data_IF_794007883602
#
_entry.id   IF_794007883602
#
_cell.length_a   1.000
_cell.length_b   1.000
_cell.length_c   1.000
_cell.angle_alpha   90.00
_cell.angle_beta   90.00
_cell.angle_gamma   90.00
#
_symmetry.space_group_name_H-M   'P 1'
#
loop_
_entity.id
_entity.type
_entity.pdbx_description
1 polymer ?
#
# COMPACT_ATOMS: atom_id res chain seq x y z
N UNK A 1 -17.73 -76.67 -30.27
CA UNK A 1 -18.07 -75.66 -29.78
C UNK A 1 -17.01 -74.81 -29.58
N UNK A 2 -15.99 -74.03 -29.90
CA UNK A 2 -15.32 -73.52 -29.80
C UNK A 2 -15.72 -71.68 -29.09
N UNK A 3 -15.46 -71.41 -27.55
CA UNK A 3 -15.72 -70.47 -27.07
C UNK A 3 -14.86 -68.90 -27.43
N UNK A 4 -15.35 -67.93 -27.64
CA UNK A 4 -14.76 -66.74 -28.08
C UNK A 4 -14.64 -65.99 -26.77
N UNK A 5 -13.10 -65.68 -26.73
CA UNK A 5 -12.44 -64.71 -25.75
C UNK A 5 -12.80 -63.50 -26.20
N UNK A 6 -13.08 -62.28 -25.61
CA UNK A 6 -13.33 -60.95 -26.38
C UNK A 6 -12.43 -60.32 -25.28
N UNK A 7 -11.17 -59.75 -25.82
CA UNK A 7 -10.81 -58.90 -24.28
C UNK A 7 -10.82 -57.58 -25.03
N UNK A 8 -11.59 -56.74 -24.08
CA UNK A 8 -11.83 -55.64 -24.20
C UNK A 8 -10.59 -54.87 -23.52
N UNK A 9 -9.92 -53.81 -24.31
CA UNK A 9 -8.84 -53.01 -23.76
C UNK A 9 -9.56 -51.92 -23.55
N UNK A 10 -9.17 -51.28 -21.83
CA UNK A 10 -9.40 -50.25 -21.45
C UNK A 10 -8.52 -49.13 -21.41
N UNK A 11 -8.97 -48.10 -22.81
CA UNK A 11 -8.05 -47.42 -22.69
C UNK A 11 -8.34 -46.24 -21.72
N UNK A 12 -7.24 -46.10 -20.65
CA UNK A 12 -7.27 -44.92 -19.98
C UNK A 12 -6.92 -43.45 -20.49
N UNK A 13 -7.77 -42.56 -20.47
CA UNK A 13 -8.28 -41.09 -21.05
C UNK A 13 -6.88 -40.58 -19.63
N UNK A 14 -5.76 -39.81 -20.16
CA UNK A 14 -5.29 -39.01 -19.18
C UNK A 14 -6.50 -37.99 -19.36
N UNK A 15 -6.15 -37.48 -18.31
CA UNK A 15 -6.95 -35.97 -18.45
C UNK A 15 -5.89 -35.23 -18.00
N UNK A 16 -5.32 -34.60 -18.74
CA UNK A 16 -4.14 -33.53 -18.68
C UNK A 16 -4.91 -32.16 -17.83
N UNK A 17 -4.65 -32.08 -16.48
CA UNK A 17 -5.26 -31.22 -15.86
C UNK A 17 -4.76 -29.81 -16.49
N UNK A 18 -5.67 -28.59 -17.23
CA UNK A 18 -4.84 -27.83 -17.37
C UNK A 18 -4.70 -27.14 -15.90
N UNK A 19 -3.69 -26.87 -15.61
CA UNK A 19 -3.00 -26.21 -14.40
C UNK A 19 -2.96 -24.27 -15.16
N UNK A 20 -3.90 -23.72 -14.68
CA UNK A 20 -4.20 -22.92 -15.07
C UNK A 20 -3.00 -21.74 -14.62
N UNK A 21 -2.23 -20.84 -15.23
CA UNK A 21 -1.33 -20.01 -15.46
C UNK A 21 -1.73 -19.05 -14.38
N UNK A 22 -2.14 -19.16 -13.45
CA UNK A 22 -2.52 -17.86 -12.58
C UNK A 22 -1.21 -17.15 -12.31
N UNK A 23 -0.73 -16.12 -12.56
CA UNK A 23 0.38 -15.44 -12.62
C UNK A 23 0.07 -15.27 -11.27
N UNK A 24 1.50 -15.70 -9.99
CA UNK A 24 1.71 -15.37 -8.80
C UNK A 24 1.92 -14.52 -8.50
N UNK A 25 0.82 -13.02 -8.21
CA UNK A 25 0.71 -12.17 -7.72
C UNK A 25 2.38 -11.50 -7.25
N UNK A 26 2.53 -10.48 -7.30
CA UNK A 26 3.70 -10.04 -6.44
C UNK A 26 3.81 -9.85 -5.08
N UNK A 27 4.32 -10.74 -4.00
CA UNK A 27 4.73 -10.81 -2.59
C UNK A 27 5.37 -10.29 -2.16
N UNK A 28 5.45 -10.09 -0.47
CA UNK A 28 6.30 -9.93 0.27
C UNK A 28 6.49 -10.06 1.49
N UNK A 29 7.20 -10.48 2.16
CA UNK A 29 6.72 -10.47 3.80
C UNK A 29 7.81 -10.40 4.85
N UNK A 30 7.60 -9.62 5.94
CA UNK A 30 8.28 -9.19 7.22
C UNK A 30 8.89 -10.36 7.76
N UNK A 31 10.39 -9.80 8.08
CA UNK A 31 11.45 -10.94 8.61
C UNK A 31 10.48 -11.77 9.84
N UNK A 32 9.53 -11.55 10.16
CA UNK A 32 9.04 -12.92 11.29
C UNK A 32 7.66 -13.74 10.35
N UNK A 33 7.37 -13.13 8.88
CA UNK A 33 6.76 -13.54 8.12
C UNK A 33 5.23 -12.99 8.84
N UNK A 34 4.81 -12.56 9.82
CA UNK A 34 3.58 -12.04 10.34
C UNK A 34 2.70 -11.21 9.50
N UNK A 35 3.73 -10.24 8.63
CA UNK A 35 3.03 -9.26 7.88
C UNK A 35 3.55 -9.53 6.34
N UNK A 36 2.53 -9.56 5.67
CA UNK A 36 2.88 -9.91 4.17
C UNK A 36 1.99 -8.89 3.20
N UNK A 37 3.04 -8.49 2.41
CA UNK A 37 2.19 -7.40 1.25
C UNK A 37 2.11 -8.27 -0.14
N UNK A 38 0.96 -7.76 -0.38
CA UNK A 38 0.44 -8.82 -2.08
C UNK A 38 0.41 -7.20 -3.10
N UNK A 39 0.65 -7.13 -4.14
CA UNK A 39 0.11 -6.59 -5.31
C UNK A 39 -0.05 -6.51 -6.33
N UNK A 40 -1.06 -6.02 -7.15
CA UNK A 40 -1.88 -6.80 -8.25
C UNK A 40 -2.69 -5.49 -8.80
N UNK A 41 -2.56 -5.98 -10.08
CA UNK A 41 -3.12 -4.97 -11.20
C UNK A 41 -4.74 -5.73 -11.24
N UNK A 42 -5.63 -4.47 -10.84
CA UNK A 42 -7.68 -5.21 -10.79
C UNK A 42 -8.38 -4.71 -11.92
N UNK A 43 -8.43 -4.71 -12.85
CA UNK A 43 -9.31 -4.39 -14.03
C UNK A 43 -8.24 -3.15 -14.79
N UNK A 44 -7.21 -3.19 -14.64
CA UNK A 44 -5.77 -1.95 -15.47
C UNK A 44 -5.56 -1.14 -14.06
N UNK A 45 -6.06 -1.05 -13.02
CA UNK A 45 -5.71 -0.27 -11.21
C UNK A 45 -4.72 -0.97 -10.76
N UNK A 46 -3.61 -0.32 -10.63
CA UNK A 46 -2.64 -1.04 -9.77
C UNK A 46 -3.22 -0.62 -8.42
N UNK A 47 -2.84 -2.18 -7.30
CA UNK A 47 -3.09 -1.88 -5.93
C UNK A 47 -2.36 -2.46 -5.17
N UNK A 48 -2.62 -2.77 -3.64
CA UNK A 48 -1.76 -3.68 -2.64
C UNK A 48 -2.88 -4.04 -1.81
N UNK A 49 -2.33 -5.27 -1.21
CA UNK A 49 -3.38 -5.72 -0.02
C UNK A 49 -2.15 -5.79 1.08
N UNK A 50 -2.52 -5.58 2.36
CA UNK A 50 -1.60 -6.09 3.70
C UNK A 50 -2.98 -7.52 4.33
N UNK A 51 -1.78 -8.59 4.90
CA UNK A 51 -2.14 -9.37 5.73
C UNK A 51 -1.29 -9.33 7.05
N UNK A 52 -1.98 -9.93 8.20
CA UNK A 52 -1.46 -10.26 9.63
C UNK A 52 -2.11 -11.29 9.99
N UNK A 53 -0.96 -12.03 10.02
CA UNK A 53 -1.21 -13.49 11.08
C UNK A 53 -2.03 -14.40 9.91
N UNK A 54 -2.10 -14.37 8.80
CA UNK A 54 -2.75 -14.86 7.51
C UNK A 54 -4.05 -14.17 7.38
N UNK A 55 -4.84 -13.33 8.21
CA UNK A 55 -5.71 -12.41 8.16
C UNK A 55 -5.71 -11.19 7.31
N UNK A 56 -6.16 -11.06 6.23
CA UNK A 56 -6.81 -9.56 5.06
C UNK A 56 -6.60 -8.12 6.39
N UNK A 57 -6.23 -7.57 6.94
CA UNK A 57 -6.14 -5.98 7.54
C UNK A 57 -6.48 -4.86 6.69
N UNK A 58 -5.95 -4.74 5.74
CA UNK A 58 -5.41 -4.04 4.61
C UNK A 58 -6.56 -4.73 2.91
N UNK A 59 -7.82 -4.65 2.42
CA UNK A 59 -8.03 -4.93 1.35
C UNK A 59 -7.56 -4.39 0.15
N UNK A 60 -7.66 -4.91 -1.19
CA UNK A 60 -7.21 -4.05 -2.13
C UNK A 60 -7.32 -2.98 -2.17
N UNK A 61 -6.43 -1.96 -1.79
CA UNK A 61 -6.43 -0.28 -1.94
C UNK A 61 -5.66 0.02 -3.57
N UNK A 62 -5.95 1.13 -3.84
CA UNK A 62 -5.79 1.91 -5.11
C UNK A 62 -4.09 2.49 -4.57
N UNK A 63 -3.38 2.40 -5.64
CA UNK A 63 -2.65 3.31 -5.87
C UNK A 63 -2.42 3.54 -6.93
N UNK A 64 -1.17 5.27 -6.97
CA UNK A 64 -1.78 5.89 -8.46
C UNK A 64 -1.69 7.52 -7.96
N UNK A 65 -1.38 8.28 -9.07
CA UNK A 65 -1.73 9.70 -9.13
C UNK A 65 -2.21 10.46 -10.42
N UNK A 66 -3.21 11.45 -10.11
CA UNK A 66 -3.89 11.82 -10.85
C UNK A 66 -3.07 12.94 -11.38
N UNK A 67 -2.56 13.61 -12.38
CA UNK A 67 -1.91 14.06 -12.73
C UNK A 67 -2.60 15.75 -13.44
N UNK A 68 -2.07 17.04 -13.21
CA UNK A 68 -2.50 17.67 -14.35
C UNK A 68 -2.73 17.76 -15.97
N UNK A 69 -4.18 17.89 -16.16
CA UNK A 69 -4.42 17.48 -17.38
C UNK A 69 -5.23 15.75 -17.53
N UNK A 70 -5.17 15.45 -16.46
CA UNK A 70 -6.37 14.36 -16.18
C UNK A 70 -5.61 12.98 -16.31
N UNK A 71 -4.71 12.79 -16.95
CA UNK A 71 -3.68 11.24 -17.13
C UNK A 71 -3.71 11.08 -15.64
N UNK A 72 -3.61 9.52 -15.26
CA UNK A 72 -3.38 8.59 -14.35
C UNK A 72 -2.49 7.69 -14.21
N UNK A 73 -1.28 7.62 -13.00
CA UNK A 73 -0.31 7.36 -12.92
C UNK A 73 -1.06 5.65 -12.28
N UNK A 74 -0.81 4.74 -12.45
CA UNK A 74 -1.05 3.70 -11.59
C UNK A 74 -2.68 2.62 -12.12
N UNK A 75 -2.90 3.49 -13.44
CA UNK A 75 -4.40 3.08 -14.12
C UNK A 75 -3.93 2.66 -15.19
N UNK A 76 -4.99 1.61 -16.07
CA UNK A 76 -4.12 0.91 -17.54
C UNK A 76 -2.98 0.85 -17.42
N UNK A 77 -2.58 0.45 -16.20
CA UNK A 77 -0.93 -0.64 -16.19
C UNK A 77 -0.96 -1.89 -15.91
N UNK A 78 0.41 -2.61 -16.16
CA UNK A 78 0.58 -4.03 -15.36
C UNK A 78 1.70 -3.99 -14.96
N UNK A 79 1.97 -5.14 -14.34
CA UNK A 79 2.88 -5.00 -13.57
C UNK A 79 4.27 -5.73 -14.68
N UNK A 80 5.58 -5.33 -14.62
CA UNK A 80 6.44 -5.75 -15.86
C UNK A 80 7.41 -6.68 -14.92
N UNK A 81 7.52 -6.22 -14.01
CA UNK A 81 9.05 -7.04 -13.26
C UNK A 81 8.78 -6.49 -11.49
N UNK A 82 9.35 -7.48 -10.96
CA UNK A 82 9.66 -7.40 -9.36
C UNK A 82 11.27 -7.22 -9.42
N UNK A 83 11.98 -6.61 -8.41
CA UNK A 83 12.84 -6.66 -7.27
C UNK A 83 12.65 -7.13 -6.02
N UNK A 84 13.31 -7.81 -5.11
CA UNK A 84 13.57 -8.05 -4.08
C UNK A 84 14.87 -7.96 -3.17
N UNK A 85 15.11 -7.43 -1.81
CA UNK A 85 15.81 -7.35 -1.15
C UNK A 85 15.70 -7.27 0.47
N UNK A 86 16.47 -7.30 1.19
CA UNK A 86 16.58 -7.55 2.58
C UNK A 86 17.05 -6.37 3.17
N UNK A 87 17.54 -5.84 4.17
CA UNK A 87 18.66 -5.24 5.11
C UNK A 87 17.63 -5.55 6.70
N UNK A 88 18.84 -5.57 7.27
CA UNK A 88 19.18 -5.71 8.51
C UNK A 88 20.36 -5.16 9.56
N UNK A 89 20.59 -4.18 9.67
CA UNK A 89 21.17 -3.45 10.56
C UNK A 89 21.15 -2.58 11.38
N UNK A 90 22.01 -2.12 12.58
CA UNK A 90 21.47 -1.59 13.44
C UNK A 90 22.54 -0.22 13.78
N UNK A 91 22.20 0.74 13.69
CA UNK A 91 22.62 2.35 14.07
C UNK A 91 22.52 3.13 15.57
N UNK A 92 23.45 3.80 15.23
CA UNK A 92 23.19 4.69 16.30
C UNK A 92 23.03 6.05 16.29
N UNK A 93 21.69 6.58 17.14
CA UNK A 93 21.40 7.64 17.04
C UNK A 93 22.47 8.82 17.60
N UNK A 94 22.41 10.05 17.15
CA UNK A 94 23.47 11.38 17.68
C UNK A 94 22.43 11.25 18.72
N UNK A 95 20.97 11.71 18.91
CA UNK A 95 20.32 11.87 19.87
C UNK A 95 18.85 11.41 19.71
N UNK A 96 18.09 10.97 20.48
CA UNK A 96 17.09 10.42 20.88
C UNK A 96 16.44 9.61 21.94
N UNK A 97 15.00 8.77 21.95
CA UNK A 97 14.53 8.02 22.86
C UNK A 97 15.01 7.01 23.27
N UNK A 98 16.16 6.42 21.47
CA UNK A 98 16.54 4.94 22.15
C UNK A 98 18.16 5.49 21.54
N UNK A 99 18.93 5.07 21.75
CA UNK A 99 20.82 4.75 21.79
C UNK A 99 20.77 4.40 20.42
N UNK A 100 20.05 3.27 19.77
CA UNK A 100 20.62 1.94 19.00
C UNK A 100 19.27 1.96 18.19
N UNK A 101 19.19 1.42 17.01
CA UNK A 101 17.90 1.64 16.63
C UNK A 101 18.37 0.12 15.33
N UNK A 102 17.31 -0.88 15.30
CA UNK A 102 17.38 -1.68 14.35
C UNK A 102 16.71 -1.42 13.45
N UNK A 103 17.07 -1.51 12.45
CA UNK A 103 16.25 -1.42 10.82
C UNK A 103 16.42 -2.85 10.21
N UNK A 104 15.16 -3.98 10.72
CA UNK A 104 15.40 -5.00 10.07
C UNK A 104 14.27 -5.27 9.11
N UNK A 105 14.02 -5.39 7.70
CA UNK A 105 12.83 -5.07 6.82
C UNK A 105 13.54 -5.80 5.12
N UNK A 106 12.82 -6.82 4.93
CA UNK A 106 12.27 -6.90 3.49
C UNK A 106 11.82 -6.40 2.63
N UNK A 107 12.42 -5.98 1.42
CA UNK A 107 11.89 -4.84 0.48
C UNK A 107 11.51 -5.40 -0.88
N UNK A 108 10.79 -4.92 -1.18
CA UNK A 108 10.10 -5.35 -2.82
C UNK A 108 10.06 -4.05 -3.71
N UNK A 109 10.27 -3.98 -4.71
CA UNK A 109 10.24 -2.75 -5.82
C UNK A 109 9.17 -3.42 -6.71
N UNK A 110 8.03 -2.97 -7.13
CA UNK A 110 7.02 -3.23 -8.44
C UNK A 110 7.47 -2.12 -9.52
N UNK A 111 7.92 -2.98 -10.48
CA UNK A 111 8.02 -2.12 -11.47
C UNK A 111 6.81 -1.99 -12.47
N UNK A 112 6.76 -1.02 -12.65
CA UNK A 112 5.91 -0.76 -14.11
C UNK A 112 6.19 -0.09 -14.82
N UNK A 113 4.99 0.25 -16.40
CA UNK A 113 5.79 1.39 -16.99
C UNK A 113 5.71 3.34 -16.87
N UNK A 114 5.05 3.25 -15.88
CA UNK A 114 5.24 5.02 -15.56
C UNK A 114 4.90 4.81 -14.40
N UNK A 115 5.12 4.01 -13.31
CA UNK A 115 5.15 4.68 -11.37
C UNK A 115 5.87 3.33 -11.04
N UNK A 116 6.82 2.82 -10.45
CA UNK A 116 7.33 2.27 -9.52
C UNK A 116 6.95 1.80 -8.01
N UNK A 117 6.72 1.50 -7.57
CA UNK A 117 6.57 0.99 -5.94
C UNK A 117 7.62 0.24 -4.88
N UNK A 118 8.20 1.14 -4.39
CA UNK A 118 9.08 0.02 -3.18
C UNK A 118 7.95 0.05 -1.87
N UNK A 119 8.07 -0.62 -1.60
CA UNK A 119 7.66 -1.40 -0.12
C UNK A 119 8.45 -2.22 0.83
N UNK A 120 8.76 -1.32 1.81
CA UNK A 120 9.38 -2.50 2.90
C UNK A 120 8.64 -2.92 4.04
N UNK A 121 8.58 -3.56 4.26
CA UNK A 121 7.99 -4.75 5.24
C UNK A 121 8.82 -4.97 7.22
N UNK A 122 8.11 -4.40 7.69
CA UNK A 122 8.92 -4.49 9.05
C UNK A 122 7.69 -5.39 9.91
N UNK A 123 7.96 -5.95 11.16
CA UNK A 123 8.00 -6.79 12.17
C UNK A 123 6.29 -6.03 12.39
N UNK A 124 6.24 -5.05 12.46
CA UNK A 124 5.38 -4.01 13.35
C UNK A 124 4.92 -2.92 12.15
N UNK A 125 4.91 -3.31 11.10
CA UNK A 125 5.02 -2.57 9.73
C UNK A 125 5.01 -2.44 8.54
N UNK A 126 4.37 -1.62 7.52
CA UNK A 126 4.99 -1.40 6.50
C UNK A 126 4.84 -0.03 6.00
N UNK A 127 6.10 0.24 5.12
CA UNK A 127 6.41 1.66 4.64
C UNK A 127 6.31 1.50 2.76
N UNK A 128 5.74 2.21 2.12
CA UNK A 128 5.52 2.32 1.03
C UNK A 128 5.75 3.62 0.34
N UNK A 129 6.58 3.74 -1.13
CA UNK A 129 6.50 4.79 -1.16
C UNK A 129 6.58 4.76 -3.06
N UNK A 130 6.62 5.48 -4.07
CA UNK A 130 6.27 5.68 -5.21
C UNK A 130 7.91 6.08 -5.93
N UNK A 131 8.15 5.83 -7.12
CA UNK A 131 9.30 6.42 -8.13
C UNK A 131 8.93 6.45 -9.33
N UNK A 132 8.84 7.60 -9.42
CA UNK A 132 8.77 7.95 -10.58
C UNK A 132 9.77 8.08 -11.66
N UNK A 133 9.42 7.13 -13.09
CA UNK A 133 10.71 7.14 -14.13
C UNK A 133 11.01 8.45 -14.80
N UNK A 134 12.43 8.46 -14.53
CA UNK A 134 13.12 9.73 -15.48
C UNK A 134 12.38 10.22 -16.94
N UNK A 135 11.83 9.18 -17.65
CA UNK A 135 11.28 9.39 -18.82
C UNK A 135 10.02 10.17 -19.06
N UNK A 136 9.26 10.31 -17.65
CA UNK A 136 8.08 10.91 -17.98
C UNK A 136 8.65 12.65 -17.86
N UNK A 137 9.67 12.94 -17.81
CA UNK A 137 10.34 14.21 -17.45
C UNK A 137 9.31 15.06 -16.17
N UNK A 138 9.73 16.35 -16.53
CA UNK A 138 8.91 17.24 -15.18
C UNK A 138 7.47 17.18 -15.69
N UNK A 139 6.44 17.05 -14.45
CA UNK A 139 5.26 17.14 -14.52
C UNK A 139 4.54 17.19 -13.53
N UNK A 140 3.28 17.91 -12.94
CA UNK A 140 2.63 18.07 -12.19
C UNK A 140 1.32 17.07 -11.73
N UNK A 141 1.59 17.24 -10.42
CA UNK A 141 0.16 15.96 -9.40
C UNK A 141 -0.56 17.13 -9.34
N UNK A 142 -1.85 16.36 -9.19
CA UNK A 142 -2.95 16.76 -9.07
C UNK A 142 -3.58 16.19 -7.92
N UNK A 143 -4.06 15.06 -7.66
CA UNK A 143 -4.38 14.19 -6.58
C UNK A 143 -2.94 13.09 -6.65
N UNK A 144 -2.72 12.76 -5.10
CA UNK A 144 -2.37 11.11 -4.88
C UNK A 144 -3.58 10.18 -4.76
N UNK A 145 -3.92 8.95 -5.76
CA UNK A 145 -5.23 8.11 -4.97
C UNK A 145 -5.42 7.00 -4.29
N UNK A 146 -3.87 6.94 -3.28
CA UNK A 146 -3.69 5.75 -2.32
C UNK A 146 -5.16 5.75 -1.86
N UNK A 147 -4.95 4.84 -1.57
CA UNK A 147 -6.02 3.97 -0.27
C UNK A 147 -5.53 3.12 0.91
N UNK A 148 -6.43 3.58 1.32
CA UNK A 148 -6.24 2.15 3.11
C UNK A 148 -7.94 1.59 3.03
N UNK A 149 -8.16 0.77 1.96
CA UNK A 149 -9.75 -0.26 2.53
C UNK A 149 -9.16 -1.12 3.71
N UNK A 150 -9.45 -0.66 4.87
CA UNK A 150 -9.65 -1.98 5.93
C UNK A 150 -10.48 -2.90 5.40
N UNK A 151 -10.17 -4.19 5.91
CA UNK A 151 -10.92 -5.53 6.00
C UNK A 151 -11.88 -5.34 6.98
N UNK A 152 -11.87 -4.91 7.66
CA UNK A 152 -13.57 -4.48 8.33
C UNK A 152 -13.70 -3.07 8.25
N UNK A 153 -15.60 -3.23 8.92
CA UNK A 153 -15.79 -1.74 9.15
C UNK A 153 -16.04 -1.81 10.34
N UNK A 154 -16.27 -0.52 10.57
CA UNK A 154 -16.44 -0.16 12.15
C UNK A 154 -15.43 -0.02 13.39
N UNK A 155 -14.74 0.35 12.44
CA UNK A 155 -13.37 1.22 13.42
C UNK A 155 -13.68 1.95 14.14
N UNK A 156 -12.75 2.57 15.32
CA UNK A 156 -12.46 3.68 15.83
C UNK A 156 -11.43 4.48 15.36
N UNK A 157 -11.79 5.82 15.19
CA UNK A 157 -10.66 6.48 14.91
C UNK A 157 -10.04 7.54 15.74
N UNK A 158 -8.84 7.93 16.58
CA UNK A 158 -8.32 9.47 17.06
C UNK A 158 -7.50 10.05 15.39
N UNK A 159 -8.19 11.17 15.67
CA UNK A 159 -7.60 12.19 14.58
C UNK A 159 -7.58 13.52 15.13
N UNK A 160 -7.12 14.70 14.86
CA UNK A 160 -7.22 15.77 14.51
C UNK A 160 -7.47 16.44 13.24
N UNK A 161 -8.54 17.39 13.52
CA UNK A 161 -9.11 17.85 11.90
C UNK A 161 -8.53 19.11 11.54
N UNK A 162 -8.33 18.50 10.08
CA UNK A 162 -7.48 19.78 8.97
C UNK A 162 -8.00 21.04 9.30
N UNK A 163 -9.20 21.22 9.58
CA UNK A 163 -10.05 22.77 9.77
C UNK A 163 -9.30 23.26 10.55
N UNK A 164 -8.73 23.03 11.48
CA UNK A 164 -7.95 23.66 12.64
C UNK A 164 -6.32 24.02 12.09
N UNK A 165 -5.92 25.03 12.73
CA UNK A 165 -4.42 25.65 12.10
C UNK A 165 -3.21 24.94 12.68
N UNK A 166 -1.95 24.35 12.56
CA UNK A 166 -0.66 23.93 13.36
C UNK A 166 -0.85 23.06 14.18
N UNK A 167 -2.12 21.86 13.65
CA UNK A 167 -2.45 20.71 14.34
C UNK A 167 -2.88 21.09 15.75
N UNK A 168 -2.99 22.21 16.28
CA UNK A 168 -3.15 23.00 17.62
C UNK A 168 -4.83 22.44 18.15
N UNK A 169 -5.01 20.88 17.87
CA UNK A 169 -6.52 20.39 17.88
C UNK A 169 -6.97 19.25 19.01
N UNK A 170 -7.47 19.16 19.73
CA UNK A 170 -7.67 18.10 20.78
C UNK A 170 -8.34 16.65 19.49
N UNK A 171 -7.94 15.73 19.71
CA UNK A 171 -8.39 14.41 19.08
C UNK A 171 -9.19 14.13 19.37
N UNK A 172 -10.37 13.46 18.49
CA UNK A 172 -11.40 13.40 18.59
C UNK A 172 -12.03 11.80 18.13
N UNK A 173 -12.47 10.89 19.05
CA UNK A 173 -12.66 9.53 18.75
C UNK A 173 -13.97 9.35 17.90
N UNK A 174 -13.84 8.86 16.58
CA UNK A 174 -15.16 8.79 15.87
C UNK A 174 -15.42 7.60 15.17
N UNK A 175 -16.24 7.05 14.23
CA UNK A 175 -16.20 6.41 13.60
C UNK A 175 -15.41 6.82 12.30
N UNK A 176 -14.51 5.86 11.14
CA UNK A 176 -13.76 6.18 10.31
C UNK A 176 -14.87 6.87 9.42
N UNK A 177 -15.94 6.73 9.21
CA UNK A 177 -16.98 7.58 8.00
C UNK A 177 -17.12 8.97 8.24
N UNK A 178 -16.96 9.41 9.88
CA UNK A 178 -17.16 10.74 9.92
C UNK A 178 -16.40 11.66 10.26
N UNK A 179 -15.29 11.28 10.21
CA UNK A 179 -14.04 12.42 9.51
C UNK A 179 -14.37 13.24 8.42
N UNK A 180 -13.79 14.54 8.51
CA UNK A 180 -13.60 14.76 7.22
C UNK A 180 -12.38 14.89 6.34
N UNK A 181 -10.96 15.68 7.17
CA UNK A 181 -9.80 15.56 6.99
C UNK A 181 -9.39 15.45 8.23
N UNK A 182 -8.54 14.31 8.52
CA UNK A 182 -7.33 14.22 9.71
C UNK A 182 -5.90 14.73 8.91
N UNK A 183 -5.50 15.49 9.70
CA UNK A 183 -4.12 15.27 10.29
C UNK A 183 -3.23 13.84 10.56
N UNK A 184 -2.32 13.33 9.88
CA UNK A 184 -1.56 12.09 10.20
C UNK A 184 -0.19 12.68 11.46
N UNK A 185 -0.03 11.91 12.03
CA UNK A 185 -0.92 10.35 12.21
C UNK A 185 -1.73 10.53 12.73
N UNK A 186 -3.16 9.38 11.95
CA UNK A 186 -4.20 9.11 12.33
C UNK A 186 -4.08 7.61 13.33
N UNK A 187 -4.87 7.30 14.41
CA UNK A 187 -4.30 5.77 14.94
C UNK A 187 -6.09 5.21 15.11
N UNK A 188 -6.01 4.20 15.01
CA UNK A 188 -6.91 3.32 14.50
C UNK A 188 -6.95 2.48 15.30
N UNK A 189 -8.42 1.76 16.37
CA UNK A 189 -8.60 0.51 16.89
C UNK A 189 -9.55 0.12 15.84
N UNK A 190 -8.90 -1.03 15.54
CA UNK A 190 -9.52 -2.36 15.05
C UNK A 190 -10.33 -2.91 15.80
N UNK A 191 -11.59 -2.50 14.53
CA UNK A 191 -12.76 -3.73 14.28
C UNK A 191 -12.31 -5.27 15.01
N UNK A 192 -11.15 -5.73 14.28
CA UNK A 192 -10.43 -7.12 14.83
C UNK A 192 -9.52 -6.99 16.07
N UNK A 193 -9.27 -6.21 16.29
CA UNK A 193 -8.94 -5.81 17.76
C UNK A 193 -6.86 -5.62 17.90
N UNK A 194 -6.98 -5.29 16.54
CA UNK A 194 -5.33 -4.97 15.83
C UNK A 194 -5.88 -3.28 16.23
N UNK A 195 -4.46 -2.97 16.89
CA UNK A 195 -4.29 -0.81 16.61
C UNK A 195 -3.37 -0.56 15.27
N UNK A 196 -3.67 0.24 14.42
CA UNK A 196 -3.09 0.74 13.25
C UNK A 196 -2.85 2.54 13.37
N UNK A 197 -1.56 2.63 12.99
CA UNK A 197 -1.20 4.15 12.64
C UNK A 197 -0.91 4.29 11.45
N UNK A 198 -1.40 4.74 10.81
CA UNK A 198 -1.18 6.44 9.46
C UNK A 198 -0.67 6.97 9.05
N UNK A 199 0.54 7.51 9.06
CA UNK A 199 1.61 8.60 9.11
C UNK A 199 2.14 8.57 7.31
N UNK A 200 3.34 9.24 7.65
CA UNK A 200 4.05 9.71 6.91
C UNK A 200 5.75 9.68 6.85
N UNK A 201 6.64 9.10 5.85
CA UNK A 201 8.02 9.44 6.79
C UNK A 201 8.98 10.32 5.26
N UNK A 202 10.23 10.74 5.72
CA UNK A 202 10.75 11.47 4.98
C UNK A 202 9.90 12.70 4.00
N UNK A 203 9.19 13.60 4.80
CA UNK A 203 8.52 14.50 3.87
C UNK A 203 9.44 15.32 3.14
N UNK A 204 10.28 15.44 1.78
CA UNK A 204 10.95 16.18 1.24
C UNK A 204 10.45 16.35 -0.37
N UNK A 205 10.23 17.60 -0.61
CA UNK A 205 9.99 18.05 -2.22
C UNK A 205 8.34 17.81 -2.45
N UNK A 206 7.69 17.81 -1.31
CA UNK A 206 6.35 16.78 -2.10
C UNK A 206 5.17 17.87 -0.88
N UNK A 207 3.69 17.23 -1.17
CA UNK A 207 2.51 17.98 -0.37
C UNK A 207 2.42 17.12 0.64
N UNK A 208 2.20 17.72 1.85
CA UNK A 208 1.92 16.94 2.57
C UNK A 208 0.76 15.82 2.84
N UNK A 209 0.73 15.19 3.71
CA UNK A 209 -0.56 14.11 3.10
C UNK A 209 -1.39 14.24 4.26
N UNK A 210 -2.76 14.51 4.10
CA UNK A 210 -3.60 14.24 5.08
C UNK A 210 -4.77 13.05 4.64
N UNK A 211 -5.67 12.53 5.52
CA UNK A 211 -6.73 11.39 5.02
C UNK A 211 -8.02 11.78 5.04
N UNK A 212 -8.71 11.77 4.16
CA UNK A 212 -10.14 11.76 4.22
C UNK A 212 -10.98 10.52 4.33
N UNK A 213 -12.24 10.48 4.61
CA UNK A 213 -13.26 9.15 4.28
C UNK A 213 -13.71 9.32 3.16
N UNK A 214 -13.34 8.03 2.60
CA UNK A 214 -14.30 7.89 1.60
C UNK A 214 -15.94 7.32 1.92
N UNK A 215 -15.40 6.12 2.85
CA UNK A 215 -16.82 5.34 3.26
C UNK A 215 -15.90 4.66 4.39
N UNK A 216 -17.23 3.89 5.38
CA UNK A 216 -16.89 3.06 6.28
C UNK A 216 -15.46 2.43 6.73
N UNK A 217 -14.83 2.14 6.22
CA UNK A 217 -13.49 0.97 5.76
C UNK A 217 -12.45 1.36 5.11
N UNK A 218 -12.91 2.88 3.97
CA UNK A 218 -11.74 3.11 3.46
C UNK A 218 -11.62 4.60 3.81
N UNK A 219 -10.16 4.92 3.53
CA UNK A 219 -9.30 5.95 3.70
C UNK A 219 -8.83 6.39 2.78
N UNK A 220 -8.50 7.52 2.45
CA UNK A 220 -8.20 8.57 0.83
C UNK A 220 -7.01 9.34 1.29
N UNK A 221 -6.03 9.59 0.55
CA UNK A 221 -4.62 10.63 0.74
C UNK A 221 -5.43 11.63 0.26
N UNK A 222 -5.42 12.94 1.09
CA UNK A 222 -5.84 14.16 0.42
C UNK A 222 -4.78 15.56 1.10
N UNK A 223 -3.84 15.42 -0.46
CA UNK A 223 -2.67 16.41 -0.87
C UNK A 223 -3.00 18.02 -0.01
N UNK A 224 -2.03 18.66 0.50
CA UNK A 224 -1.96 19.76 0.73
C UNK A 224 -1.32 20.72 -0.37
N UNK A 225 -2.54 21.26 -1.24
CA UNK A 225 -2.25 21.82 -2.31
C UNK A 225 -1.48 23.25 -2.45
N UNK A 226 -0.91 23.76 -2.90
CA UNK A 226 -0.49 25.11 -3.89
C UNK A 226 -1.94 26.08 -4.01
N UNK A 227 -1.75 26.92 -3.56
CA UNK A 227 -2.84 28.05 -4.26
C UNK A 227 -3.64 27.81 -5.59
N UNK A 228 -2.87 27.58 -6.57
CA UNK A 228 -3.05 27.66 -7.62
C UNK A 228 -4.11 25.65 -7.73
N UNK A 229 -4.27 25.08 -7.09
CA UNK A 229 -4.72 23.92 -7.22
C UNK A 229 -3.85 22.79 -7.32
N UNK A 230 -2.90 22.89 -7.73
CA UNK A 230 -1.54 22.07 -7.99
C UNK A 230 -1.42 21.26 -6.98
N UNK A 231 -0.97 20.24 -6.42
CA UNK A 231 -0.66 19.05 -5.41
C UNK A 231 0.73 19.28 -5.60
N UNK A 232 1.39 18.64 -6.29
CA UNK A 232 3.31 18.54 -6.36
C UNK A 232 3.49 19.49 -7.41
N UNK A 233 4.40 19.62 -7.51
CA UNK A 233 5.59 19.91 -9.08
C UNK A 233 6.98 19.18 -8.63
N UNK A 234 6.75 17.74 -9.72
CA UNK A 234 7.64 16.88 -9.59
C UNK A 234 8.76 17.65 -10.94
N UNK A 235 9.62 17.76 -10.24
CA UNK A 235 11.33 18.20 -10.71
C UNK A 235 11.72 17.45 -10.59
N UNK A 236 13.23 17.48 -9.68
CA UNK A 236 14.50 16.80 -9.26
C UNK A 236 13.78 15.61 -8.45
N UNK A 237 13.17 15.93 -7.43
CA UNK A 237 12.84 14.61 -6.73
C UNK A 237 11.83 13.79 -7.01
N UNK A 238 12.00 12.59 -7.47
CA UNK A 238 11.26 11.69 -7.92
C UNK A 238 11.16 10.73 -7.42
N UNK A 239 10.85 10.76 -6.17
CA UNK A 239 10.56 9.39 -4.84
C UNK A 239 9.58 10.62 -4.37
N UNK A 240 8.50 9.88 -4.14
CA UNK A 240 7.31 10.49 -2.69
C UNK A 240 7.70 10.31 -1.38
N UNK A 241 7.71 10.42 -0.12
CA UNK A 241 7.52 10.49 0.78
C UNK A 241 6.81 8.76 1.59
N UNK A 242 7.47 8.29 2.39
CA UNK A 242 7.13 6.81 2.32
C UNK A 242 5.64 7.15 2.96
N UNK A 243 4.44 6.00 2.98
CA UNK A 243 3.51 6.17 3.76
C UNK A 243 3.44 4.85 4.61
N UNK A 244 3.33 4.91 5.74
CA UNK A 244 3.88 4.31 7.18
C UNK A 244 1.99 3.27 7.09
N UNK A 245 1.68 2.46 7.84
CA UNK A 245 1.10 1.56 8.27
C UNK A 245 1.93 1.04 9.52
N UNK A 246 1.92 1.50 11.04
CA UNK A 246 1.83 0.60 11.95
C UNK A 246 0.80 -0.76 12.17
N UNK A 247 1.33 -1.49 12.46
CA UNK A 247 0.55 -2.40 12.59
C UNK A 247 0.78 -3.12 14.42
N UNK A 248 -0.15 -3.05 15.45
CA UNK A 248 -0.42 -3.67 16.58
C UNK A 248 -1.04 -4.68 16.94
N UNK A 249 -0.89 -5.85 18.01
CA UNK A 249 -2.01 -6.48 18.18
C UNK A 249 -2.82 -6.26 19.66
#
# INVERSE_FOLDING_TARGET
>A
MKKLVIVVASVALAISSCGGNSSKKPEISSPDGRTKVSVQTIEGVLSYMVERDGEQVIAPSVLGFELMGGNILGDNTEILSVSHSSYDKTWETVWGESRLIEDRHNAMIVHTAHLDVEFRVFNDGIGFRYIFPEELGDFNIREELTEYRFARSDHKIWWMPRSVPYYEAYAECTALDKIDCAYTPVTIEGADGRFYSIHEAALLDFAKVNLVAEDASTLKTSLTKWSDGTGVYVTTTRTTPWRTILIAD
#
